data_IF_361866301301
#
_entry.id   IF_361866301301
#
_cell.length_a   1.000
_cell.length_b   1.000
_cell.length_c   1.000
_cell.angle_alpha   90.00
_cell.angle_beta   90.00
_cell.angle_gamma   90.00
#
_symmetry.space_group_name_H-M   'P 1'
#
loop_
_entity.id
_entity.type
_entity.pdbx_description
1 polymer ?
#
# COMPACT_ATOMS: atom_id res chain seq x y z
N UNK A 1 12.74 -18.04 -62.43
CA UNK A 1 13.56 -18.34 -60.87
C UNK A 1 13.41 -17.16 -60.54
N UNK A 2 14.72 -16.16 -60.94
CA UNK A 2 15.43 -15.22 -60.10
C UNK A 2 14.18 -14.16 -59.80
N UNK A 3 13.04 -13.53 -60.68
CA UNK A 3 12.11 -12.86 -60.45
C UNK A 3 11.12 -12.54 -59.38
N UNK A 4 11.09 -14.47 -59.51
CA UNK A 4 9.87 -15.25 -58.35
C UNK A 4 10.26 -15.60 -57.24
N UNK A 5 11.70 -15.88 -56.84
CA UNK A 5 12.72 -15.32 -55.75
C UNK A 5 12.38 -13.77 -54.82
N UNK A 6 12.46 -13.03 -56.01
CA UNK A 6 13.13 -11.85 -55.27
C UNK A 6 11.34 -10.78 -55.17
N UNK A 7 10.26 -11.70 -55.74
CA UNK A 7 9.29 -11.17 -55.48
C UNK A 7 8.49 -11.91 -54.00
N UNK A 8 8.97 -13.27 -53.79
CA UNK A 8 8.95 -13.94 -52.40
C UNK A 8 10.01 -12.97 -51.51
N UNK A 9 10.79 -12.51 -51.39
CA UNK A 9 11.66 -12.06 -50.64
C UNK A 9 10.70 -10.19 -49.95
N UNK A 10 10.61 -9.98 -51.39
CA UNK A 10 9.95 -8.85 -50.92
C UNK A 10 8.29 -8.52 -49.74
N UNK A 11 7.73 -9.60 -50.57
CA UNK A 11 6.71 -10.00 -50.09
C UNK A 11 6.86 -10.10 -48.15
N UNK A 12 7.71 -10.69 -48.06
CA UNK A 12 8.17 -11.57 -46.46
C UNK A 12 8.50 -10.38 -45.66
N UNK A 13 9.18 -9.44 -46.48
CA UNK A 13 9.65 -7.87 -45.54
C UNK A 13 8.20 -7.07 -45.08
N UNK A 14 7.70 -7.13 -45.96
CA UNK A 14 6.53 -6.23 -45.67
C UNK A 14 5.69 -7.49 -44.71
N UNK A 15 5.50 -8.27 -44.75
CA UNK A 15 4.47 -9.03 -43.59
C UNK A 15 5.27 -8.97 -42.35
N UNK A 16 5.80 -8.09 -41.95
CA UNK A 16 6.46 -7.70 -40.15
C UNK A 16 6.96 -8.72 -39.37
N UNK A 17 6.98 -9.08 -38.09
CA UNK A 17 7.30 -10.13 -37.43
C UNK A 17 7.33 -11.40 -38.21
N UNK A 18 6.26 -12.00 -38.55
CA UNK A 18 6.04 -13.53 -39.27
C UNK A 18 6.17 -13.64 -40.82
N UNK A 19 6.62 -12.41 -41.25
CA UNK A 19 7.90 -12.36 -42.56
C UNK A 19 9.39 -12.82 -42.25
N UNK A 20 9.78 -11.93 -40.88
CA UNK A 20 11.16 -11.96 -40.31
C UNK A 20 11.25 -13.49 -40.06
N UNK A 21 10.23 -14.41 -39.28
CA UNK A 21 10.76 -15.64 -39.14
C UNK A 21 10.58 -16.67 -39.84
N UNK A 22 10.11 -16.21 -41.07
CA UNK A 22 10.43 -16.71 -42.34
C UNK A 22 11.36 -16.77 -43.31
N UNK A 23 12.11 -15.62 -43.47
CA UNK A 23 13.39 -15.09 -43.99
C UNK A 23 14.42 -15.66 -42.72
N UNK A 24 14.29 -15.55 -41.85
CA UNK A 24 15.39 -16.47 -40.68
C UNK A 24 15.36 -18.08 -40.99
N UNK A 25 13.88 -19.36 -41.07
CA UNK A 25 14.16 -19.64 -41.62
C UNK A 25 14.93 -20.66 -42.69
N UNK A 26 14.71 -19.81 -44.09
CA UNK A 26 14.95 -19.58 -45.14
C UNK A 26 16.63 -19.90 -45.23
N UNK A 27 17.26 -18.63 -44.10
CA UNK A 27 18.55 -18.29 -44.36
C UNK A 27 19.20 -19.56 -43.16
N UNK A 28 18.50 -20.12 -42.25
CA UNK A 28 19.14 -21.40 -41.56
C UNK A 28 19.02 -22.55 -42.12
N UNK A 29 18.05 -22.78 -43.22
CA UNK A 29 17.98 -23.92 -44.34
C UNK A 29 19.21 -23.90 -45.04
N UNK A 30 19.58 -22.39 -45.88
CA UNK A 30 20.67 -22.30 -46.55
C UNK A 30 21.64 -22.67 -45.91
N UNK A 31 21.88 -21.86 -44.73
CA UNK A 31 23.13 -22.07 -43.93
C UNK A 31 23.68 -23.49 -43.43
N UNK A 32 22.84 -24.60 -43.50
CA UNK A 32 22.93 -25.40 -43.02
C UNK A 32 22.51 -27.43 -44.32
N UNK A 33 22.29 -26.63 -45.45
CA UNK A 33 22.58 -26.99 -47.00
C UNK A 33 23.70 -27.63 -46.91
N UNK A 34 23.51 -28.77 -48.42
CA UNK A 34 24.43 -29.30 -48.85
C UNK A 34 25.49 -28.24 -50.27
N UNK A 35 27.09 -28.27 -50.25
CA UNK A 35 27.38 -27.01 -50.97
C UNK A 35 27.20 -26.77 -52.47
N UNK A 36 26.37 -25.79 -53.24
CA UNK A 36 26.44 -25.75 -54.86
C UNK A 36 27.37 -26.44 -55.59
N UNK A 37 26.81 -26.47 -56.90
CA UNK A 37 27.85 -26.85 -57.62
C UNK A 37 28.77 -25.69 -57.98
N UNK A 38 28.27 -24.49 -58.29
CA UNK A 38 28.98 -23.21 -58.91
C UNK A 38 29.88 -22.14 -57.39
N UNK A 39 30.64 -21.93 -58.08
CA UNK A 39 31.53 -21.62 -57.12
C UNK A 39 31.31 -20.42 -56.31
N UNK A 40 30.57 -19.17 -57.47
CA UNK A 40 29.75 -17.82 -56.56
C UNK A 40 29.07 -17.58 -55.65
N UNK A 41 28.18 -19.22 -55.98
CA UNK A 41 26.82 -19.58 -55.23
C UNK A 41 27.86 -20.07 -53.70
N UNK A 42 28.81 -20.77 -54.02
CA UNK A 42 29.46 -21.53 -52.48
C UNK A 42 30.08 -20.06 -52.35
N UNK A 43 30.55 -19.37 -52.21
CA UNK A 43 30.94 -18.00 -51.88
C UNK A 43 30.58 -17.00 -51.57
N UNK A 44 29.00 -16.84 -51.84
CA UNK A 44 27.59 -16.34 -51.43
C UNK A 44 26.79 -17.14 -50.06
N UNK A 45 27.30 -18.23 -49.95
CA UNK A 45 26.59 -19.07 -48.94
C UNK A 45 27.82 -18.87 -47.65
N UNK A 46 28.94 -18.81 -47.90
CA UNK A 46 29.90 -18.54 -47.23
C UNK A 46 30.10 -17.56 -46.51
N UNK A 47 29.80 -16.27 -47.23
CA UNK A 47 29.55 -15.15 -46.48
C UNK A 47 28.44 -14.96 -45.82
N UNK A 48 27.05 -14.95 -46.40
CA UNK A 48 26.13 -15.82 -45.43
C UNK A 48 26.41 -16.62 -43.99
N UNK A 49 26.85 -17.15 -44.29
CA UNK A 49 26.64 -18.31 -43.00
C UNK A 49 28.14 -17.07 -41.82
N UNK A 50 28.88 -15.97 -42.21
CA UNK A 50 29.70 -15.15 -41.09
C UNK A 50 29.02 -14.74 -40.84
N UNK A 51 27.68 -13.91 -41.25
CA UNK A 51 27.08 -12.87 -41.24
C UNK A 51 25.95 -13.44 -40.26
N UNK A 52 24.92 -14.28 -40.54
CA UNK A 52 24.12 -15.18 -40.27
C UNK A 52 24.87 -15.42 -38.45
N UNK A 53 26.20 -15.96 -38.52
CA UNK A 53 26.94 -15.93 -36.89
C UNK A 53 27.16 -14.76 -36.17
N UNK A 54 27.73 -13.71 -36.89
CA UNK A 54 27.49 -12.39 -36.40
C UNK A 54 25.80 -11.79 -36.09
N UNK A 55 25.03 -11.98 -36.36
CA UNK A 55 23.72 -11.33 -36.22
C UNK A 55 23.19 -12.05 -35.01
N UNK A 56 23.96 -13.63 -34.67
CA UNK A 56 23.18 -13.93 -33.58
C UNK A 56 24.22 -13.29 -32.77
N UNK A 57 25.17 -13.62 -32.51
CA UNK A 57 25.87 -13.23 -31.59
C UNK A 57 25.68 -11.73 -30.92
N UNK A 58 25.57 -10.99 -31.72
CA UNK A 58 24.94 -9.43 -31.51
C UNK A 58 23.40 -9.93 -30.79
N UNK A 59 22.77 -10.42 -31.53
CA UNK A 59 21.10 -10.39 -31.10
C UNK A 59 21.51 -11.34 -29.57
N UNK A 60 21.61 -12.21 -29.19
CA UNK A 60 22.63 -12.86 -27.81
C UNK A 60 23.59 -11.81 -26.94
N UNK A 61 24.15 -10.91 -27.24
CA UNK A 61 24.69 -9.85 -26.48
C UNK A 61 24.10 -8.89 -26.37
N UNK A 62 22.91 -8.54 -27.09
CA UNK A 62 21.98 -7.90 -26.64
C UNK A 62 20.60 -8.06 -25.54
N UNK A 63 20.42 -9.60 -25.91
CA UNK A 63 19.12 -10.11 -25.06
C UNK A 63 19.93 -10.09 -23.64
N UNK A 64 21.49 -10.70 -23.25
CA UNK A 64 22.20 -10.29 -22.59
C UNK A 64 22.05 -9.21 -21.94
N UNK A 65 22.27 -8.45 -21.98
CA UNK A 65 22.46 -6.82 -21.59
C UNK A 65 20.99 -6.19 -21.06
N UNK A 66 20.12 -6.77 -22.09
CA UNK A 66 18.63 -6.26 -21.71
C UNK A 66 18.48 -7.04 -19.94
N UNK A 67 19.06 -8.24 -19.87
CA UNK A 67 18.49 -9.48 -18.89
C UNK A 67 18.77 -8.57 -17.81
N UNK A 68 20.59 -8.14 -18.03
CA UNK A 68 21.44 -7.39 -16.66
C UNK A 68 20.36 -6.33 -15.96
N UNK A 69 19.99 -5.43 -17.18
CA UNK A 69 19.49 -4.29 -16.75
C UNK A 69 18.79 -4.32 -16.05
N UNK A 70 17.40 -5.50 -16.33
CA UNK A 70 16.36 -5.83 -15.86
C UNK A 70 16.31 -6.12 -14.45
N UNK A 71 17.27 -7.18 -14.42
CA UNK A 71 17.85 -7.54 -12.98
C UNK A 71 18.52 -6.39 -12.05
N UNK A 72 19.26 -5.45 -12.57
CA UNK A 72 19.55 -4.62 -12.09
C UNK A 72 18.33 -3.30 -11.53
N UNK A 73 17.59 -2.86 -12.65
CA UNK A 73 16.23 -2.27 -12.09
C UNK A 73 15.44 -3.03 -10.63
N UNK A 74 15.23 -4.27 -11.13
CA UNK A 74 14.60 -5.12 -9.95
C UNK A 74 15.41 -4.84 -8.59
N UNK A 75 16.49 -5.24 -8.87
CA UNK A 75 17.23 -5.17 -7.08
C UNK A 75 17.27 -4.01 -6.92
N UNK A 76 17.31 -2.76 -7.95
CA UNK A 76 17.23 -1.41 -7.07
C UNK A 76 15.90 -1.02 -6.70
N UNK A 77 15.07 -1.62 -7.24
CA UNK A 77 13.76 -1.40 -7.08
C UNK A 77 12.97 -2.21 -5.51
N UNK A 78 13.97 -3.09 -5.31
CA UNK A 78 13.55 -3.96 -4.26
C UNK A 78 14.61 -3.75 -3.02
N UNK A 79 15.07 -3.10 -3.25
CA UNK A 79 16.34 -2.55 -2.51
C UNK A 79 15.56 -0.82 -1.68
N UNK A 80 15.33 -0.06 -2.81
CA UNK A 80 14.39 0.44 -2.45
C UNK A 80 13.27 0.44 -1.37
N UNK A 81 12.35 -0.69 -1.56
CA UNK A 81 11.15 -1.22 -0.83
C UNK A 81 11.53 -1.54 0.24
N UNK A 82 12.57 -2.25 0.37
CA UNK A 82 13.33 -2.50 1.58
C UNK A 82 13.41 -1.13 2.39
N UNK A 83 14.54 -0.53 2.02
CA UNK A 83 15.13 0.70 3.15
C UNK A 83 13.35 1.30 3.24
N UNK A 84 12.62 1.72 2.74
CA UNK A 84 11.47 2.22 2.95
C UNK A 84 10.41 1.37 4.12
N UNK A 85 10.44 -0.09 4.23
CA UNK A 85 9.87 -0.70 4.95
C UNK A 85 10.94 -0.94 6.26
N UNK A 86 12.15 -0.71 6.16
CA UNK A 86 12.52 -0.84 7.39
C UNK A 86 12.74 0.66 7.82
N UNK A 87 12.85 2.00 7.22
CA UNK A 87 12.49 2.90 7.98
C UNK A 87 10.96 3.30 8.54
N UNK A 88 9.92 2.41 7.62
CA UNK A 88 8.54 2.65 8.32
C UNK A 88 8.37 2.06 9.84
N UNK A 89 9.83 0.82 9.97
CA UNK A 89 9.51 0.15 10.77
C UNK A 89 9.86 0.36 12.36
N UNK A 90 11.11 1.39 11.48
CA UNK A 90 12.03 1.92 13.03
C UNK A 90 11.06 3.33 13.69
N UNK A 91 10.21 3.88 12.42
CA UNK A 91 9.65 4.97 12.78
C UNK A 91 8.07 4.27 13.93
N UNK A 92 7.85 3.27 13.61
CA UNK A 92 6.08 2.77 14.46
C UNK A 92 7.38 1.66 15.50
N UNK A 93 8.37 1.85 16.06
CA UNK A 93 9.26 1.64 17.27
C UNK A 93 9.28 2.54 17.78
N UNK A 94 9.49 3.75 17.44
CA UNK A 94 9.53 5.18 17.81
C UNK A 94 8.53 5.51 18.49
N UNK A 95 7.23 5.51 17.44
CA UNK A 95 6.07 5.56 18.60
C UNK A 95 5.42 4.60 19.59
N UNK A 96 5.91 3.45 18.93
CA UNK A 96 6.13 2.06 20.66
C UNK A 96 6.49 2.74 21.59
N UNK A 97 7.70 3.46 21.73
CA UNK A 97 8.56 3.52 22.76
C UNK A 97 7.85 5.25 23.30
N UNK A 98 7.39 6.01 22.33
CA UNK A 98 6.58 7.23 23.11
C UNK A 98 5.39 6.72 23.44
N UNK A 99 4.28 5.62 23.16
CA UNK A 99 3.49 5.28 24.12
C UNK A 99 3.48 4.53 25.06
N UNK A 100 5.01 3.72 25.56
CA UNK A 100 5.50 3.05 26.88
C UNK A 100 6.18 4.32 27.84
N UNK A 101 6.05 5.42 27.52
CA UNK A 101 6.91 6.69 28.22
C UNK A 101 5.74 7.07 28.51
N UNK A 102 4.35 7.46 27.84
CA UNK A 102 3.26 8.48 28.18
C UNK A 102 2.37 7.30 29.50
N UNK A 103 2.15 5.90 29.78
CA UNK A 103 1.89 4.81 30.36
C UNK A 103 3.12 5.22 32.44
N UNK A 104 4.04 5.90 32.22
CA UNK A 104 4.52 6.18 33.35
C UNK A 104 4.17 7.42 33.67
N UNK A 105 3.73 8.29 32.69
CA UNK A 105 3.59 9.82 33.35
C UNK A 105 3.07 10.07 34.37
N UNK A 106 2.82 10.48 35.21
CA UNK A 106 1.92 11.03 36.16
C UNK A 106 0.76 12.28 35.94
N UNK A 107 1.57 13.46 35.28
CA UNK A 107 0.11 14.92 34.77
C UNK A 107 -0.71 14.22 33.45
N UNK A 108 -1.76 14.55 33.86
CA UNK A 108 -2.59 14.16 33.43
C UNK A 108 -3.00 14.93 32.19
N UNK A 109 -2.56 16.29 31.86
CA UNK A 109 -2.82 17.24 31.20
C UNK A 109 -1.47 17.14 30.13
N UNK A 110 -0.70 16.78 30.66
CA UNK A 110 0.85 16.30 29.83
C UNK A 110 0.77 15.33 28.91
N UNK A 111 -0.11 14.13 29.38
CA UNK A 111 -0.49 12.90 28.86
C UNK A 111 -1.61 12.99 27.94
N UNK A 112 -2.78 14.11 28.10
CA UNK A 112 -3.69 14.30 26.87
C UNK A 112 -2.90 14.91 25.75
N UNK A 113 -2.03 15.43 25.84
CA UNK A 113 -1.14 16.41 25.05
C UNK A 113 0.00 15.60 24.12
N UNK A 114 0.51 14.72 24.96
CA UNK A 114 1.61 13.20 24.60
C UNK A 114 0.93 12.58 23.54
N UNK A 115 -0.81 11.98 24.07
CA UNK A 115 -1.41 11.19 23.30
C UNK A 115 -1.88 12.03 21.84
N UNK A 116 -2.43 13.31 22.13
CA UNK A 116 -2.84 14.01 20.81
C UNK A 116 -2.11 14.02 19.61
N UNK A 117 -0.43 14.07 20.07
CA UNK A 117 0.67 13.79 19.13
C UNK A 117 0.64 13.13 18.90
N UNK A 118 1.12 11.68 19.41
CA UNK A 118 1.48 10.54 19.46
C UNK A 118 0.15 9.57 18.22
N UNK A 119 -1.34 10.43 18.73
CA UNK A 119 -1.93 10.09 17.58
C UNK A 119 -1.97 10.53 16.12
N UNK A 120 -1.71 11.90 15.90
CA UNK A 120 -1.27 12.48 14.50
C UNK A 120 0.27 11.79 13.93
N UNK A 121 1.06 11.41 14.53
CA UNK A 121 2.07 10.96 14.23
C UNK A 121 2.10 9.32 13.75
N UNK A 122 0.91 8.89 14.54
CA UNK A 122 0.37 7.42 13.91
C UNK A 122 -0.54 6.93 13.19
N UNK A 123 -1.05 8.41 12.83
CA UNK A 123 -1.95 8.54 11.21
C UNK A 123 -1.35 9.11 10.42
N UNK A 124 -0.02 9.73 10.47
CA UNK A 124 0.87 10.20 9.20
C UNK A 124 1.68 9.20 9.19
N UNK A 125 2.16 7.82 10.08
CA UNK A 125 2.83 7.19 9.52
C UNK A 125 1.69 5.66 8.98
N UNK A 126 0.45 5.95 9.00
CA UNK A 126 -0.09 5.10 8.35
C UNK A 126 -0.90 5.71 7.08
N UNK A 127 -0.48 7.10 6.37
CA UNK A 127 -0.38 7.76 5.13
C UNK A 127 -2.18 8.42 5.28
N UNK A 128 -2.99 8.54 6.64
CA UNK A 128 -4.37 8.83 6.92
C UNK A 128 -4.19 10.32 6.98
N UNK A 129 -3.12 11.46 6.36
CA UNK A 129 -3.42 12.58 5.94
C UNK A 129 -3.69 13.47 7.68
N UNK A 130 -3.22 13.52 8.42
CA UNK A 130 -3.87 14.31 9.96
C UNK A 130 -3.60 15.42 9.84
N UNK A 131 -4.61 16.05 11.11
CA UNK A 131 -4.73 17.56 11.08
C UNK A 131 -4.91 17.65 12.60
N UNK A 132 -3.89 17.80 13.18
CA UNK A 132 -4.26 18.17 14.76
C UNK A 132 -5.10 19.18 15.28
N UNK A 133 -4.92 19.19 16.73
CA UNK A 133 -6.25 19.87 17.22
C UNK A 133 -6.84 21.35 16.62
N UNK A 134 -7.99 21.43 16.12
CA UNK A 134 -7.98 22.94 15.47
C UNK A 134 -9.65 23.55 16.13
N UNK A 135 -9.46 24.37 16.33
CA UNK A 135 -11.20 25.07 16.39
C UNK A 135 -11.72 25.51 15.10
N UNK A 136 -13.07 25.49 15.34
CA UNK A 136 -14.10 25.80 14.54
C UNK A 136 -15.57 27.09 15.75
N UNK A 137 -15.87 27.77 14.73
CA UNK A 137 -16.50 28.74 15.89
C UNK A 137 -17.52 28.43 16.64
N UNK A 138 -17.11 28.21 18.04
CA UNK A 138 -18.02 27.55 19.32
C UNK A 138 -17.55 26.00 19.50
N UNK A 139 -16.44 25.24 18.67
CA UNK A 139 -16.14 23.98 18.84
C UNK A 139 -14.74 23.83 18.80
N UNK A 140 -14.23 23.08 19.75
CA UNK A 140 -12.53 22.65 19.69
C UNK A 140 -12.92 20.96 19.05
N UNK A 141 -11.81 20.64 18.21
CA UNK A 141 -11.84 19.15 18.13
C UNK A 141 -10.64 18.86 17.69
N UNK A 142 -10.38 17.60 18.80
CA UNK A 142 -9.15 16.90 19.41
C UNK A 142 -8.06 16.62 17.81
N UNK A 143 -8.61 16.37 16.60
CA UNK A 143 -8.14 15.94 15.46
C UNK A 143 -8.76 15.63 14.31
N UNK A 144 -8.45 15.35 13.13
CA UNK A 144 -9.13 14.86 11.87
C UNK A 144 -7.80 13.78 11.33
N UNK A 145 -8.56 12.80 10.67
CA UNK A 145 -7.73 12.59 9.25
C UNK A 145 -8.87 11.84 8.67
N UNK A 146 -8.19 11.52 6.79
CA UNK A 146 -8.43 10.82 5.73
C UNK A 146 -8.75 9.20 5.73
N UNK A 147 -9.75 9.12 5.68
CA UNK A 147 -9.26 7.03 5.18
C UNK A 147 -11.15 7.03 4.87
N UNK A 148 -10.76 6.18 3.80
CA UNK A 148 -11.90 5.85 2.86
C UNK A 148 -12.74 6.43 2.03
N UNK A 149 -11.88 7.87 1.68
CA UNK A 149 -12.54 9.66 0.68
C UNK A 149 -13.23 9.79 2.21
N UNK A 150 -13.70 9.54 3.28
CA UNK A 150 -14.25 10.02 3.92
C UNK A 150 -13.11 10.81 5.38
N UNK A 151 -14.12 12.23 5.74
CA UNK A 151 -13.37 12.43 6.53
C UNK A 151 -13.46 11.92 8.52
N UNK A 152 -12.54 11.81 9.09
CA UNK A 152 -12.82 11.01 10.41
C UNK A 152 -12.46 12.32 11.43
N UNK A 153 -13.82 12.28 12.39
CA UNK A 153 -13.06 13.33 13.85
C UNK A 153 -12.79 12.61 14.77
N UNK A 154 -11.67 12.88 15.26
CA UNK A 154 -11.19 12.28 16.17
C UNK A 154 -11.71 13.31 17.74
N UNK A 155 -11.91 12.13 19.29
CA UNK A 155 -11.51 12.48 20.01
C UNK A 155 -10.95 11.61 20.94
N UNK A 156 -9.73 12.25 21.61
CA UNK A 156 -8.78 11.25 22.12
C UNK A 156 -8.77 11.27 23.93
N UNK A 157 -9.25 10.50 25.12
CA UNK A 157 -8.96 10.73 26.07
C UNK A 157 -7.70 9.46 26.78
N UNK A 158 -7.60 9.92 28.23
CA UNK A 158 -6.58 9.13 28.67
C UNK A 158 -7.12 9.23 30.32
N UNK A 159 -8.49 9.07 30.91
CA UNK A 159 -8.29 9.27 32.17
C UNK A 159 -8.62 8.07 32.60
N UNK A 160 -8.45 8.10 33.99
CA UNK A 160 -8.20 6.96 34.83
C UNK A 160 -9.26 5.95 35.36
N UNK A 161 -10.21 6.47 35.02
CA UNK A 161 -11.65 5.73 35.09
C UNK A 161 -12.14 5.39 33.54
N UNK A 162 -12.64 4.51 33.20
CA UNK A 162 -13.32 4.18 32.08
C UNK A 162 -14.46 5.32 31.45
N UNK A 163 -14.48 5.17 30.20
CA UNK A 163 -15.66 6.23 29.96
C UNK A 163 -16.92 5.84 30.05
N UNK A 164 -18.03 6.77 30.46
CA UNK A 164 -19.34 6.32 30.99
C UNK A 164 -20.20 6.76 29.97
N UNK A 165 -21.38 6.68 29.56
CA UNK A 165 -22.12 7.11 28.68
C UNK A 165 -22.28 8.26 28.43
N UNK A 166 -22.21 9.13 29.00
CA UNK A 166 -22.37 10.89 28.92
C UNK A 166 -21.11 11.38 27.96
N UNK A 167 -19.93 10.38 28.20
CA UNK A 167 -18.49 10.61 27.21
C UNK A 167 -18.69 10.61 25.67
N UNK A 168 -19.77 9.88 25.55
CA UNK A 168 -19.60 10.15 24.01
C UNK A 168 -20.53 11.55 23.34
N UNK A 169 -21.14 11.96 24.26
CA UNK A 169 -21.97 13.10 23.60
C UNK A 169 -21.18 13.80 22.85
N UNK A 170 -20.19 14.11 23.61
CA UNK A 170 -19.25 15.22 22.92
C UNK A 170 -18.87 15.22 21.27
N UNK A 171 -18.22 13.92 21.17
CA UNK A 171 -18.02 13.47 19.98
C UNK A 171 -19.34 13.58 18.48
N UNK A 172 -20.16 12.43 19.09
CA UNK A 172 -22.10 12.44 18.96
C UNK A 172 -22.45 14.10 17.99
N UNK A 173 -22.21 15.00 19.17
CA UNK A 173 -22.88 16.61 19.18
C UNK A 173 -21.64 17.38 17.84
N UNK A 174 -20.40 17.15 17.66
CA UNK A 174 -19.48 17.41 16.99
C UNK A 174 -19.53 16.32 15.28
N UNK A 175 -19.97 15.22 15.30
CA UNK A 175 -19.95 14.71 14.08
C UNK A 175 -21.66 14.56 13.04
N UNK A 176 -22.42 14.77 13.93
CA UNK A 176 -23.82 15.11 14.30
C UNK A 176 -24.01 16.76 13.08
N UNK A 177 -23.10 17.57 13.06
CA UNK A 177 -23.09 18.96 12.33
C UNK A 177 -22.44 19.09 11.17
N UNK A 178 -21.68 17.73 10.34
CA UNK A 178 -21.03 17.68 9.61
C UNK A 178 -21.42 17.34 8.35
N UNK A 179 -20.68 16.69 7.34
CA UNK A 179 -21.54 15.80 6.16
C UNK A 179 -21.77 15.01 6.25
N UNK A 180 -22.86 13.83 5.57
CA UNK A 180 -23.78 12.67 5.80
C UNK A 180 -22.74 11.71 6.05
N UNK A 181 -21.61 11.76 5.62
CA UNK A 181 -20.12 10.78 5.47
C UNK A 181 -19.35 10.98 6.06
N UNK A 182 -19.02 12.14 6.87
CA UNK A 182 -18.62 12.52 8.31
C UNK A 182 -18.30 11.28 9.83
N UNK A 183 -17.60 10.63 9.22
CA UNK A 183 -17.53 9.75 11.14
C UNK A 183 -16.39 10.15 12.06
N UNK A 184 -16.79 9.52 13.01
CA UNK A 184 -16.11 9.74 14.21
C UNK A 184 -14.82 8.27 14.52
N UNK A 185 -13.78 8.47 15.15
CA UNK A 185 -13.08 7.96 16.14
C UNK A 185 -12.83 7.94 17.46
N UNK A 186 -13.83 7.04 18.54
CA UNK A 186 -13.45 7.75 19.76
C UNK A 186 -12.33 6.76 20.46
N UNK A 187 -11.32 7.27 21.23
CA UNK A 187 -9.94 6.65 21.55
C UNK A 187 -10.08 6.74 22.40
N UNK A 188 -9.98 6.27 23.57
CA UNK A 188 -10.07 5.90 25.24
C UNK A 188 -9.23 4.98 25.94
N UNK A 189 -7.95 5.74 26.39
CA UNK A 189 -6.15 4.36 26.57
C UNK A 189 -7.23 3.71 27.90
N UNK A 190 -7.63 4.55 28.61
CA UNK A 190 -8.26 3.01 29.92
C UNK A 190 -9.90 2.47 29.55
N UNK A 191 -9.90 2.33 27.76
CA UNK A 191 -11.45 1.99 27.63
C UNK A 191 -12.89 2.65 27.86
N UNK A 192 -13.89 1.69 28.11
CA UNK A 192 -15.35 1.94 28.19
C UNK A 192 -16.20 1.41 29.40
N UNK A 193 -17.08 1.61 30.32
CA UNK A 193 -17.83 1.08 30.60
C UNK A 193 -18.90 0.12 29.73
N UNK A 194 -19.39 -1.24 30.29
CA UNK A 194 -20.38 -2.14 29.34
C UNK A 194 -21.74 -1.30 29.30
N UNK A 195 -21.66 -0.54 30.51
CA UNK A 195 -23.01 0.57 29.96
C UNK A 195 -23.35 1.66 29.10
N UNK A 196 -22.14 1.88 28.84
CA UNK A 196 -21.66 2.98 28.01
C UNK A 196 -21.83 2.78 26.72
N UNK A 197 -21.06 1.56 26.21
CA UNK A 197 -21.42 0.58 24.98
C UNK A 197 -22.60 0.20 24.95
N UNK A 198 -23.47 -0.46 25.54
CA UNK A 198 -24.65 -0.70 25.73
C UNK A 198 -25.90 0.46 25.46
N UNK A 199 -25.57 1.70 26.10
CA UNK A 199 -26.27 2.47 25.81
C UNK A 199 -25.78 3.65 24.18
N UNK A 200 -25.01 3.59 23.64
CA UNK A 200 -24.32 3.91 22.51
C UNK A 200 -25.04 2.84 21.20
N UNK A 201 -24.97 1.59 21.56
CA UNK A 201 -25.85 0.93 20.50
C UNK A 201 -27.21 1.13 20.04
N UNK A 202 -28.13 1.52 21.46
CA UNK A 202 -29.47 1.73 21.11
C UNK A 202 -29.81 3.13 21.03
N UNK A 203 -28.64 3.92 20.60
CA UNK A 203 -29.10 5.88 20.67
C UNK A 203 -29.23 6.13 19.27
N UNK A 204 -29.55 4.95 18.29
CA UNK A 204 -29.51 5.60 16.72
C UNK A 204 -28.34 5.03 15.87
N UNK A 205 -28.09 6.51 14.73
CA UNK A 205 -27.38 5.78 13.87
C UNK A 205 -25.74 5.88 14.61
N UNK A 206 -25.47 4.91 14.04
CA UNK A 206 -23.50 4.94 14.61
C UNK A 206 -22.56 6.09 13.88
N UNK A 207 -22.18 6.84 14.08
CA UNK A 207 -21.50 7.78 13.24
C UNK A 207 -19.69 7.79 13.78
N UNK A 208 -19.52 6.64 14.93
CA UNK A 208 -18.17 6.78 15.07
C UNK A 208 -18.22 5.66 15.95
N UNK A 209 -16.86 5.25 15.55
CA UNK A 209 -16.11 3.83 16.30
C UNK A 209 -15.26 4.23 17.74
N UNK A 210 -15.08 2.97 18.13
CA UNK A 210 -14.37 3.31 19.52
C UNK A 210 -13.15 2.47 19.61
N UNK A 211 -11.89 3.31 19.71
CA UNK A 211 -10.86 2.49 20.33
C UNK A 211 -10.05 2.15 21.53
N UNK A 212 -9.25 1.19 22.42
CA UNK A 212 -8.40 1.57 23.14
C UNK A 212 -7.17 1.63 23.48
N UNK A 213 -6.59 1.60 24.48
CA UNK A 213 -5.56 1.39 24.58
C UNK A 213 -4.75 0.15 24.28
N UNK A 214 -5.56 -1.32 24.47
CA UNK A 214 -5.01 -2.73 23.77
C UNK A 214 -5.19 -2.18 22.30
N UNK A 215 -6.21 -1.53 21.29
CA UNK A 215 -6.05 -1.46 19.84
C UNK A 215 -4.56 -0.82 19.41
N UNK A 216 -4.32 0.49 20.23
CA UNK A 216 -3.17 1.40 19.70
C UNK A 216 -2.15 0.09 19.93
N UNK A 217 -1.98 -0.49 21.14
CA UNK A 217 -0.68 -1.42 21.31
C UNK A 217 -0.73 -2.36 20.41
N UNK A 218 -1.61 -2.94 19.62
CA UNK A 218 -1.47 -3.83 19.01
C UNK A 218 -1.19 -2.82 17.46
N UNK A 219 -1.51 -1.86 17.25
CA UNK A 219 -1.52 -1.01 15.87
C UNK A 219 0.24 -1.13 15.96
N UNK A 220 0.95 -0.56 17.16
CA UNK A 220 2.18 -0.32 17.44
C UNK A 220 2.83 -1.32 17.54
N UNK A 221 2.52 -2.44 17.54
CA UNK A 221 3.23 -3.92 17.72
C UNK A 221 4.32 -4.10 16.30
N UNK A 222 5.11 -4.30 15.94
CA UNK A 222 5.56 -4.94 14.36
C UNK A 222 4.88 -6.15 14.05
N UNK A 223 4.15 -5.57 12.60
CA UNK A 223 3.02 -6.07 11.97
C UNK A 223 1.89 -5.05 11.89
N UNK A 224 1.22 -4.86 12.94
CA UNK A 224 0.25 -3.77 13.53
C UNK A 224 0.49 -3.18 12.24
N UNK A 225 -0.87 -2.99 12.36
CA UNK A 225 -1.45 -1.64 11.17
C UNK A 225 -2.81 -1.36 12.12
N UNK A 226 -3.05 0.17 11.98
CA UNK A 226 -4.22 1.24 12.75
C UNK A 226 -5.59 1.01 11.27
N UNK A 227 -5.04 0.61 10.35
CA UNK A 227 -5.93 0.62 8.99
C UNK A 227 -6.63 -0.67 9.09
N UNK A 228 -5.73 -1.46 9.12
CA UNK A 228 -6.60 -3.15 9.05
C UNK A 228 -7.26 -3.19 10.54
N UNK A 229 -6.79 -2.06 11.62
CA UNK A 229 -7.67 -2.10 12.87
C UNK A 229 -9.37 -1.32 12.46
N UNK A 230 -9.04 -0.22 11.63
CA UNK A 230 -9.86 0.15 11.38
C UNK A 230 -10.92 -0.32 10.70
N UNK A 231 -10.61 -1.36 9.39
CA UNK A 231 -11.16 -2.47 8.38
C UNK A 231 -12.08 -2.87 9.78
N UNK A 232 -11.37 -3.84 10.34
CA UNK A 232 -12.19 -4.77 11.34
C UNK A 232 -13.23 -3.92 12.11
N UNK A 233 -12.74 -2.76 12.92
CA UNK A 233 -14.19 -1.97 13.85
C UNK A 233 -15.19 -1.53 13.14
N UNK A 234 -14.71 -1.25 11.93
CA UNK A 234 -16.01 -0.61 11.06
C UNK A 234 -16.81 -1.41 10.55
N UNK A 235 -15.83 -2.33 10.10
CA UNK A 235 -17.19 -3.97 9.58
C UNK A 235 -17.43 -4.56 10.64
N UNK A 236 -17.09 -4.70 11.90
CA UNK A 236 -17.91 -5.11 13.14
C UNK A 236 -19.22 -4.43 13.14
N UNK A 237 -19.09 -2.77 13.42
CA UNK A 237 -19.78 -1.91 13.37
C UNK A 237 -21.12 -2.02 12.52
N UNK A 238 -20.59 -1.97 11.46
CA UNK A 238 -21.54 -2.13 10.40
C UNK A 238 -22.36 -3.20 10.11
N UNK A 239 -21.74 -4.90 10.94
CA UNK A 239 -22.79 -6.08 10.72
C UNK A 239 -23.37 -6.12 12.20
N UNK A 240 -23.46 -5.31 12.91
CA UNK A 240 -23.48 -5.33 14.44
C UNK A 240 -24.49 -3.93 15.45
N UNK A 241 -24.49 -2.94 14.60
CA UNK A 241 -24.24 -1.86 15.16
C UNK A 241 -23.63 -1.79 16.38
N UNK A 242 -22.03 -2.38 16.62
CA UNK A 242 -21.64 -2.24 18.36
C UNK A 242 -20.62 -1.48 17.71
N UNK A 243 -20.26 -0.34 18.12
CA UNK A 243 -19.34 0.41 18.73
C UNK A 243 -17.79 0.11 18.57
N UNK A 244 -17.42 -1.11 19.38
CA UNK A 244 -16.70 -1.37 19.75
C UNK A 244 -16.31 -3.26 19.75
N UNK A 245 -15.38 -3.35 19.00
CA UNK A 245 -15.07 -4.69 19.09
C UNK A 245 -13.76 -5.19 19.59
N UNK A 246 -13.55 -5.44 20.88
CA UNK A 246 -12.10 -5.77 21.72
C UNK A 246 -10.79 -6.20 20.73
N UNK A 247 -9.45 -5.41 20.62
CA UNK A 247 -8.59 -6.06 20.81
C UNK A 247 -8.21 -7.49 20.27
N UNK A 248 -8.89 -8.24 21.77
CA UNK A 248 -8.60 -9.36 21.62
C UNK A 248 -9.71 -10.64 20.56
N UNK A 249 -10.50 -9.55 20.14
CA UNK A 249 -11.53 -10.53 19.16
C UNK A 249 -11.56 -10.21 18.04
N UNK A 250 -10.44 -9.49 17.33
CA UNK A 250 -9.73 -8.93 15.81
C UNK A 250 -9.03 -10.53 15.62
N UNK A 251 -9.32 -10.75 14.21
CA UNK A 251 -7.60 -11.30 14.00
C UNK A 251 -6.80 -11.31 13.84
N UNK A 252 -5.52 -12.02 13.91
CA UNK A 252 -4.69 -12.17 13.80
C UNK A 252 -3.68 -11.60 12.36
#
# INVERSE_FOLDING_TARGET
MRYVAQEVLNRLQQSGPNGDRIVAAIITALCKGAPPAHQEAREAIERLKRQHVEDRQERDAQAAREREEREQKERERDAIAQRRAEQKAGQRDGLMRQFEQMVGQTDRQARGFALERLLNDLFDHEDLAPRGSFRITGEQIDGSFAWGNQTHLLEARWRDAPVAGDGFATLDYKTSGKTVDTRGLFISINGYSKEALQGLAKKGELRFVCLDGAHLMRCLQPGGSLRKTLEEVWRHAGETGEAFLPASSMRR
#
